data_IF_888467654053
#
_entry.id   IF_888467654053
#
_cell.length_a   1.000
_cell.length_b   1.000
_cell.length_c   1.000
_cell.angle_alpha   90.00
_cell.angle_beta   90.00
_cell.angle_gamma   90.00
#
_symmetry.space_group_name_H-M   'P 1'
#
loop_
_entity.id
_entity.type
_entity.pdbx_description
1 polymer ?
#
# COMPACT_ATOMS: atom_id res chain seq x y z
N UNK A 1 48.20 67.26 -20.30
CA UNK A 1 48.87 67.38 -18.77
C UNK A 1 47.24 67.17 -18.22
N UNK A 2 46.79 65.91 -17.92
CA UNK A 2 47.37 64.93 -17.37
C UNK A 2 47.44 64.35 -15.56
N UNK A 3 46.34 63.27 -15.45
CA UNK A 3 46.08 62.53 -14.42
C UNK A 3 45.39 63.31 -12.77
N UNK A 4 44.95 63.01 -11.93
CA UNK A 4 44.51 61.39 -11.67
C UNK A 4 43.82 61.54 -10.39
N UNK A 5 42.57 61.19 -9.71
CA UNK A 5 41.77 59.76 -9.10
C UNK A 5 40.74 60.57 -8.53
N UNK A 6 39.52 59.87 -8.36
CA UNK A 6 38.70 59.52 -7.79
C UNK A 6 38.04 57.81 -8.00
N UNK A 7 38.69 57.16 -7.21
CA UNK A 7 38.46 55.64 -7.20
C UNK A 7 36.90 55.45 -6.53
N UNK A 8 36.26 54.69 -7.70
CA UNK A 8 34.70 53.89 -6.69
C UNK A 8 35.49 52.96 -5.87
N UNK A 9 34.23 52.97 -4.82
CA UNK A 9 33.94 52.10 -3.53
C UNK A 9 31.92 52.33 -3.53
N UNK A 10 31.38 51.50 -4.54
CA UNK A 10 30.31 50.83 -4.00
C UNK A 10 30.05 49.94 -3.20
N UNK A 11 30.20 50.39 -2.09
CA UNK A 11 29.79 49.71 -1.08
C UNK A 11 27.98 49.30 -1.38
N UNK A 12 27.92 47.87 -2.12
CA UNK A 12 26.94 47.57 -1.92
C UNK A 12 26.53 46.40 -1.24
N UNK A 13 25.89 46.67 -0.05
CA UNK A 13 25.63 46.24 1.24
C UNK A 13 25.03 44.86 1.03
N UNK A 14 25.18 43.42 0.91
CA UNK A 14 24.95 42.13 0.05
C UNK A 14 23.80 42.13 1.29
N UNK A 15 23.20 41.62 0.55
CA UNK A 15 21.33 41.13 0.87
C UNK A 15 21.87 40.15 2.13
N UNK A 16 20.89 40.63 3.18
CA UNK A 16 20.94 39.84 4.27
C UNK A 16 20.07 38.54 3.56
N UNK A 17 20.94 37.88 4.14
CA UNK A 17 20.26 35.85 4.32
C UNK A 17 19.06 36.06 5.43
N UNK A 18 18.24 36.18 5.29
CA UNK A 18 16.85 35.87 6.02
C UNK A 18 16.81 34.64 6.27
N UNK A 19 17.46 33.86 7.54
CA UNK A 19 17.46 32.59 7.77
C UNK A 19 15.26 32.45 8.13
N UNK A 20 14.93 31.20 7.66
CA UNK A 20 13.56 31.76 7.32
C UNK A 20 13.38 30.40 8.84
N UNK A 21 12.64 31.14 10.27
CA UNK A 21 12.58 30.06 11.04
C UNK A 21 10.75 29.74 11.55
N UNK A 22 10.93 28.82 11.12
CA UNK A 22 9.18 28.26 11.78
C UNK A 22 9.58 28.06 13.25
N UNK A 23 8.36 28.37 13.79
CA UNK A 23 8.54 27.41 15.60
C UNK A 23 7.42 27.96 16.02
N UNK A 24 6.23 27.28 16.87
CA UNK A 24 5.22 27.89 17.67
C UNK A 24 5.68 29.23 18.19
N UNK A 25 6.65 29.63 18.77
CA UNK A 25 7.16 30.57 18.99
C UNK A 25 8.64 31.07 19.03
N UNK A 26 8.86 32.15 18.59
CA UNK A 26 10.12 32.94 17.81
C UNK A 26 10.74 34.45 18.95
N UNK A 27 11.72 33.85 18.95
CA UNK A 27 12.63 34.85 19.60
C UNK A 27 13.61 35.47 19.04
N UNK A 28 14.02 36.99 19.16
CA UNK A 28 14.88 37.97 18.66
C UNK A 28 15.97 37.59 19.05
N UNK A 29 17.07 37.21 18.47
CA UNK A 29 18.09 36.76 19.10
C UNK A 29 19.43 37.89 18.34
N UNK A 30 19.99 38.92 18.89
CA UNK A 30 20.76 39.92 18.75
C UNK A 30 21.72 39.54 17.91
N UNK A 31 22.80 38.94 18.97
CA UNK A 31 24.10 38.22 19.15
C UNK A 31 24.11 36.76 19.42
N UNK A 32 24.93 36.06 18.59
CA UNK A 32 25.26 34.57 19.24
C UNK A 32 26.66 34.46 18.91
N UNK A 33 27.64 34.49 20.07
CA UNK A 33 29.32 34.13 20.00
C UNK A 33 29.53 32.45 19.52
N UNK A 34 28.79 31.71 20.42
CA UNK A 34 28.81 30.38 19.92
C UNK A 34 27.59 29.58 19.62
N UNK A 35 27.08 29.08 18.48
CA UNK A 35 25.93 28.11 18.28
C UNK A 35 26.11 27.29 17.90
N UNK A 36 25.38 25.76 18.83
CA UNK A 36 25.80 24.15 18.49
C UNK A 36 24.07 23.76 17.89
N UNK A 37 24.35 23.38 16.78
CA UNK A 37 23.11 22.71 15.53
C UNK A 37 23.45 21.32 16.42
N UNK A 38 22.57 20.72 16.81
CA UNK A 38 22.35 19.54 16.57
C UNK A 38 21.38 19.38 15.58
N UNK A 39 22.27 18.83 14.47
CA UNK A 39 21.87 18.40 13.32
C UNK A 39 21.47 16.86 13.75
N UNK A 40 20.09 16.37 14.15
CA UNK A 40 19.69 14.75 13.92
C UNK A 40 19.96 14.25 12.45
N UNK A 41 20.83 13.26 12.28
CA UNK A 41 21.24 12.13 11.81
C UNK A 41 19.89 12.21 10.33
N UNK A 42 20.21 12.77 9.06
CA UNK A 42 18.55 12.84 8.55
C UNK A 42 17.83 11.20 8.41
N UNK A 43 17.05 10.80 9.50
CA UNK A 43 16.34 9.60 9.09
C UNK A 43 15.91 9.88 7.33
N UNK A 44 16.43 8.61 6.84
CA UNK A 44 16.54 8.32 5.67
C UNK A 44 14.78 7.92 5.19
N UNK A 45 14.46 8.80 5.42
CA UNK A 45 12.52 8.74 4.58
C UNK A 45 12.97 8.90 3.37
N UNK A 46 12.83 7.33 2.69
CA UNK A 46 12.97 7.55 1.21
C UNK A 46 11.45 8.32 0.96
N UNK A 47 11.63 9.37 0.97
CA UNK A 47 10.32 10.53 0.27
C UNK A 47 10.61 10.80 -1.08
N UNK A 48 10.02 9.40 -1.70
CA UNK A 48 10.28 9.65 -3.20
C UNK A 48 8.73 9.09 -3.78
N UNK A 49 7.57 10.04 -3.58
CA UNK A 49 6.20 10.00 -3.86
C UNK A 49 5.41 8.98 -3.59
N UNK A 50 4.42 9.55 -2.21
CA UNK A 50 3.08 8.91 -2.69
C UNK A 50 2.28 9.29 -3.56
N UNK A 51 2.36 8.47 -5.01
CA UNK A 51 1.70 8.25 -5.67
C UNK A 51 0.25 7.22 -4.94
N UNK A 52 -0.57 7.66 -4.90
CA UNK A 52 -1.81 7.18 -5.01
C UNK A 52 -1.85 6.98 -6.65
N UNK A 53 -2.62 5.73 -7.00
CA UNK A 53 -2.45 5.63 -8.52
C UNK A 53 -3.32 6.83 -9.31
N UNK A 54 -2.66 7.64 -9.42
CA UNK A 54 -3.15 8.83 -9.81
C UNK A 54 -4.00 8.59 -11.51
N UNK A 55 -4.13 7.41 -11.97
CA UNK A 55 -4.57 6.68 -13.34
C UNK A 55 -5.54 5.37 -12.98
N UNK A 56 -6.67 5.96 -11.86
CA UNK A 56 -7.40 5.27 -11.36
C UNK A 56 -7.36 3.76 -10.85
N UNK A 57 -8.56 3.17 -10.95
CA UNK A 57 -8.61 1.54 -10.34
C UNK A 57 -8.51 0.85 -12.11
N UNK A 58 -7.96 -0.23 -11.79
CA UNK A 58 -8.44 -1.46 -13.38
C UNK A 58 -9.17 -2.14 -11.88
N UNK A 59 -10.58 -2.63 -12.60
CA UNK A 59 -11.61 -3.17 -11.62
C UNK A 59 -11.49 -4.74 -12.35
N UNK A 60 -10.88 -5.25 -13.71
CA UNK A 60 -10.85 -6.40 -14.14
C UNK A 60 -10.13 -7.47 -13.47
N UNK A 61 -9.28 -7.25 -12.41
CA UNK A 61 -8.63 -8.33 -11.40
C UNK A 61 -8.42 -7.57 -9.98
N UNK A 62 -8.38 -8.54 -9.16
CA UNK A 62 -8.08 -8.32 -7.67
C UNK A 62 -7.33 -8.99 -7.02
N UNK A 63 -6.61 -8.23 -6.29
CA UNK A 63 -5.85 -9.11 -5.16
C UNK A 63 -6.49 -10.23 -3.94
N UNK A 64 -6.33 -10.69 -4.02
CA UNK A 64 -6.84 -12.18 -2.94
C UNK A 64 -5.58 -12.46 -2.17
N UNK A 65 -5.35 -12.20 -0.67
CA UNK A 65 -4.70 -12.48 0.83
C UNK A 65 -5.55 -13.13 1.14
N UNK A 66 -5.02 -14.35 1.90
CA UNK A 66 -5.56 -15.10 2.25
C UNK A 66 -4.73 -15.68 4.07
N UNK A 67 -4.88 -15.56 4.80
CA UNK A 67 -4.06 -15.88 6.19
C UNK A 67 -2.92 -14.80 6.38
N UNK A 68 -3.15 -13.41 5.94
CA UNK A 68 -2.23 -13.05 5.98
C UNK A 68 -2.25 -12.51 7.90
N UNK A 69 -1.24 -12.19 8.86
CA UNK A 69 -1.42 -11.70 9.81
C UNK A 69 -1.09 -10.14 9.49
N UNK A 70 -2.62 -9.60 9.63
CA UNK A 70 -2.53 -7.79 9.91
C UNK A 70 -2.16 -6.99 10.69
N UNK A 71 -0.76 -6.61 10.69
CA UNK A 71 0.10 -5.87 12.05
C UNK A 71 -0.64 -4.85 12.19
N UNK A 72 -1.03 -4.14 11.76
CA UNK A 72 -1.79 -2.55 12.52
C UNK A 72 -2.98 -2.18 11.59
N UNK A 73 -3.92 -3.19 11.41
CA UNK A 73 -4.85 -2.57 10.56
C UNK A 73 -4.62 -2.13 9.18
N UNK A 74 -3.38 -1.84 8.72
CA UNK A 74 -2.91 -1.61 7.49
C UNK A 74 -1.69 -2.12 6.79
N UNK A 75 -1.09 -3.11 7.31
CA UNK A 75 -0.16 -3.61 6.95
C UNK A 75 -0.80 -5.18 6.73
N UNK A 76 -0.25 -5.79 5.87
CA UNK A 76 -0.17 -7.54 5.55
C UNK A 76 0.82 -8.27 4.61
N UNK A 77 1.09 -9.43 5.38
CA UNK A 77 2.60 -9.77 4.95
C UNK A 77 1.90 -10.83 4.47
N UNK A 78 2.96 -11.75 3.64
CA UNK A 78 2.42 -12.81 2.58
C UNK A 78 3.88 -13.52 2.53
N UNK A 79 3.92 -14.62 2.72
CA UNK A 79 5.25 -15.56 2.56
C UNK A 79 5.72 -14.97 0.77
N UNK A 80 6.59 -15.32 0.08
CA UNK A 80 7.45 -14.89 -0.90
C UNK A 80 6.84 -15.86 -1.80
N UNK A 81 6.88 -17.12 -0.86
CA UNK A 81 7.41 -18.85 -1.36
C UNK A 81 5.15 -18.99 -1.89
N UNK A 82 4.59 -17.78 -1.17
CA UNK A 82 3.29 -18.10 -1.85
C UNK A 82 2.63 -16.92 -1.84
N UNK A 83 3.42 -16.18 -2.69
CA UNK A 83 2.69 -14.26 -3.42
C UNK A 83 2.71 -14.51 -4.64
N UNK A 84 1.33 -14.71 -5.30
CA UNK A 84 1.25 -14.28 -6.74
C UNK A 84 1.54 -15.90 -7.47
N UNK A 85 3.28 -16.12 -7.29
CA UNK A 85 3.90 -17.71 -7.72
C UNK A 85 3.21 -18.71 -7.36
N UNK A 86 2.45 -18.79 -6.80
CA UNK A 86 1.54 -19.72 -6.06
C UNK A 86 0.38 -20.29 -7.35
N UNK A 87 0.16 -21.61 -7.26
CA UNK A 87 -1.13 -22.22 -7.94
C UNK A 87 -2.46 -21.25 -8.38
N UNK A 88 -2.55 -20.42 -7.02
CA UNK A 88 -4.38 -19.76 -7.30
C UNK A 88 -4.17 -18.55 -8.00
N UNK A 89 -2.84 -17.98 -8.59
CA UNK A 89 -2.93 -17.13 -9.95
C UNK A 89 -2.63 -18.06 -11.29
N UNK A 90 -3.53 -17.67 -12.42
CA UNK A 90 -3.94 -18.25 -13.67
C UNK A 90 -1.92 -17.96 -13.91
N UNK A 91 -1.31 -18.78 -15.22
CA UNK A 91 -0.48 -18.91 -15.77
C UNK A 91 0.25 -17.67 -16.01
N UNK A 92 -1.03 -16.70 -16.99
CA UNK A 92 -0.42 -15.95 -17.70
C UNK A 92 -0.37 -14.46 -16.77
N UNK A 93 -1.00 -14.79 -15.92
CA UNK A 93 -1.02 -13.56 -14.67
C UNK A 93 -0.06 -13.83 -14.07
N UNK A 94 0.50 -14.91 -13.58
CA UNK A 94 2.01 -15.12 -12.80
C UNK A 94 2.85 -15.26 -13.76
N UNK A 95 2.78 -15.10 -14.88
CA UNK A 95 4.40 -14.62 -15.26
C UNK A 95 4.57 -13.22 -15.49
N UNK A 96 3.53 -12.45 -15.80
CA UNK A 96 3.42 -11.10 -15.59
C UNK A 96 3.36 -10.42 -14.44
N UNK A 97 3.42 -11.24 -13.36
CA UNK A 97 2.61 -10.37 -12.14
C UNK A 97 3.77 -10.92 -10.83
N UNK A 98 4.37 -12.27 -11.15
CA UNK A 98 5.28 -13.19 -9.91
C UNK A 98 6.45 -12.38 -9.69
N UNK A 99 7.61 -11.67 -10.36
CA UNK A 99 8.57 -11.18 -10.60
C UNK A 99 8.60 -9.82 -9.72
N UNK A 100 7.53 -9.19 -9.75
CA UNK A 100 6.82 -7.98 -9.50
C UNK A 100 7.98 -6.66 -9.56
N UNK A 101 8.02 -6.63 -10.57
CA UNK A 101 8.84 -5.59 -11.79
C UNK A 101 8.30 -4.05 -10.67
N UNK A 102 8.97 -3.49 -11.41
CA UNK A 102 8.54 -2.29 -11.45
C UNK A 102 7.60 -1.87 -11.74
N UNK A 103 7.23 -2.07 -13.08
CA UNK A 103 6.03 -1.75 -13.67
C UNK A 103 4.65 -2.78 -13.57
N UNK A 104 4.85 -4.00 -12.88
CA UNK A 104 4.47 -5.32 -12.45
C UNK A 104 3.21 -4.43 -10.94
N UNK A 105 4.22 -3.90 -9.96
CA UNK A 105 4.39 -3.25 -8.97
C UNK A 105 3.13 -2.22 -9.50
N UNK A 106 3.50 -1.29 -9.58
CA UNK A 106 2.30 -0.19 -10.76
C UNK A 106 1.18 -0.54 -10.81
N UNK A 107 1.10 -1.57 -11.70
CA UNK A 107 -0.54 -2.23 -11.71
C UNK A 107 -1.01 -2.80 -10.95
N UNK A 108 -0.29 -3.66 -10.16
CA UNK A 108 -1.07 -4.67 -9.06
C UNK A 108 -1.78 -3.43 -8.16
N UNK A 109 -1.07 -2.51 -8.21
CA UNK A 109 -1.66 -1.09 -7.18
C UNK A 109 -3.09 -0.91 -7.35
N UNK A 110 -3.46 -0.97 -8.43
CA UNK A 110 -4.09 -0.58 -8.91
C UNK A 110 -5.30 -1.35 -8.98
N UNK A 111 -5.22 -2.40 -8.74
CA UNK A 111 -6.26 -3.45 -8.40
C UNK A 111 -6.71 -3.58 -6.54
N UNK A 112 -8.09 -3.50 -7.28
CA UNK A 112 -8.67 -3.93 -5.74
C UNK A 112 -7.77 -4.66 -4.44
N UNK A 113 -8.21 -4.84 -3.36
CA UNK A 113 -7.80 -5.85 -2.35
C UNK A 113 -8.92 -6.41 -1.74
N UNK A 114 -8.85 -7.80 -1.47
CA UNK A 114 -9.48 -8.33 -0.61
C UNK A 114 -8.94 -9.14 0.25
N UNK A 115 -8.66 -8.88 1.83
CA UNK A 115 -7.91 -9.52 2.17
C UNK A 115 -8.81 -10.16 3.07
N UNK A 116 -8.23 -11.96 3.71
CA UNK A 116 -9.48 -12.57 4.65
C UNK A 116 -8.25 -13.34 5.67
N UNK A 117 -9.33 -13.97 6.84
CA UNK A 117 -8.25 -15.44 7.81
C UNK A 117 -8.38 -16.10 6.49
N UNK A 118 -7.73 -16.95 6.87
CA UNK A 118 -7.71 -18.97 6.36
C UNK A 118 -8.66 -19.16 7.43
N UNK A 119 -10.10 -19.61 6.64
CA UNK A 119 -11.33 -20.50 6.86
C UNK A 119 -10.79 -21.42 7.62
N UNK A 120 -11.84 -21.75 8.81
CA UNK A 120 -11.62 -22.87 10.31
C UNK A 120 -11.73 -23.81 9.73
N UNK A 121 -13.12 -23.71 8.98
CA UNK A 121 -14.01 -25.12 8.83
C UNK A 121 -13.22 -25.82 7.41
N UNK A 122 -13.60 -27.22 7.07
CA UNK A 122 -13.49 -27.59 5.69
C UNK A 122 -14.13 -26.73 5.01
N UNK A 123 -14.29 -27.05 3.75
CA UNK A 123 -14.91 -26.56 2.24
C UNK A 123 -14.91 -24.89 2.45
N UNK A 124 -13.65 -24.33 2.86
CA UNK A 124 -13.71 -22.95 3.47
C UNK A 124 -14.84 -22.35 4.22
N UNK A 125 -15.55 -23.36 5.18
CA UNK A 125 -16.35 -22.96 5.76
C UNK A 125 -15.80 -21.99 6.94
N UNK A 126 -16.22 -20.75 6.95
CA UNK A 126 -15.92 -19.52 7.99
C UNK A 126 -16.80 -19.95 9.26
N UNK A 127 -15.87 -19.25 10.36
CA UNK A 127 -16.81 -19.48 11.82
C UNK A 127 -17.40 -17.71 11.96
N UNK A 128 -18.18 -17.29 12.55
CA UNK A 128 -19.10 -16.46 13.07
C UNK A 128 -18.20 -14.87 13.20
N UNK A 129 -16.53 -15.59 13.43
CA UNK A 129 -16.19 -14.28 13.94
C UNK A 129 -14.69 -13.78 12.59
N UNK A 130 -15.20 -14.67 11.47
CA UNK A 130 -14.21 -14.11 10.76
C UNK A 130 -14.77 -13.18 9.96
N UNK A 131 -13.45 -12.40 9.20
CA UNK A 131 -14.41 -11.21 8.53
C UNK A 131 -13.15 -10.86 7.17
N UNK A 132 -12.97 -10.50 6.31
CA UNK A 132 -12.47 -9.57 5.57
C UNK A 132 -12.57 -8.04 5.22
N UNK A 133 -11.58 -7.97 4.39
CA UNK A 133 -11.23 -6.08 4.44
C UNK A 133 -11.46 -6.15 3.11
N UNK A 134 -11.98 -5.06 2.43
CA UNK A 134 -11.97 -4.43 1.07
C UNK A 134 -11.07 -3.32 1.01
N UNK A 135 -10.21 -3.29 -0.05
CA UNK A 135 -9.40 -1.66 0.04
C UNK A 135 -8.32 -1.66 -1.11
N UNK A 136 -7.16 -1.14 -1.14
CA UNK A 136 -6.49 -0.95 -1.92
C UNK A 136 -4.91 -1.11 -1.44
N UNK A 137 -3.80 -1.27 -2.52
CA UNK A 137 -2.65 -1.28 -1.78
C UNK A 137 -1.91 -0.26 -2.24
N UNK A 138 -1.44 0.63 -1.06
CA UNK A 138 -0.65 1.96 -1.29
C UNK A 138 0.89 1.69 -1.96
N UNK A 139 0.90 0.10 -1.15
CA UNK A 139 2.93 0.47 -1.36
C UNK A 139 2.93 -1.47 -1.41
N UNK A 140 3.99 -1.72 -2.09
CA UNK A 140 3.99 -3.51 -1.67
C UNK A 140 6.12 -2.84 -1.67
N UNK A 141 6.49 -3.82 -0.47
CA UNK A 141 8.01 -3.65 -0.28
C UNK A 141 8.04 -5.68 -0.43
N UNK A 142 9.75 -5.85 -0.70
CA UNK A 142 10.20 -7.10 -0.69
C UNK A 142 10.69 -7.21 0.33
N UNK A 143 10.82 -7.95 1.52
CA UNK A 143 11.82 -7.69 3.08
C UNK A 143 12.33 -9.52 2.73
N UNK A 144 13.03 -9.75 3.48
CA UNK A 144 14.58 -10.93 2.88
C UNK A 144 13.35 -12.25 3.01
N UNK A 145 12.24 -12.43 4.06
CA UNK A 145 11.57 -13.70 3.28
C UNK A 145 9.85 -13.37 2.96
N UNK A 146 9.52 -11.90 3.14
CA UNK A 146 8.21 -11.69 3.28
C UNK A 146 8.19 -11.00 2.30
N UNK A 147 6.72 -10.46 1.65
CA UNK A 147 6.33 -9.27 0.68
C UNK A 147 5.67 -8.61 1.75
N UNK A 148 5.56 -7.23 2.15
CA UNK A 148 4.42 -6.69 3.15
C UNK A 148 3.90 -5.78 2.28
N UNK A 149 3.18 -5.58 2.04
CA UNK A 149 2.06 -4.75 1.61
C UNK A 149 1.19 -3.75 2.51
N UNK A 150 1.53 -2.43 2.09
CA UNK A 150 0.67 -1.39 2.61
C UNK A 150 -0.55 -0.78 2.39
N UNK A 151 -2.18 -1.58 2.79
CA UNK A 151 -3.10 -1.73 2.25
C UNK A 151 -4.00 -0.40 3.35
N UNK A 152 -4.34 0.61 2.23
CA UNK A 152 -5.85 1.30 2.96
C UNK A 152 -7.00 0.76 2.84
N UNK A 153 -7.46 0.08 4.25
CA UNK A 153 -9.10 -0.59 4.14
C UNK A 153 -10.27 0.68 4.24
N UNK A 154 -11.11 0.36 4.22
CA UNK A 154 -12.48 1.03 4.38
C UNK A 154 -12.56 1.24 5.81
N UNK A 155 -11.97 1.89 6.50
CA UNK A 155 -12.84 2.22 7.97
C UNK A 155 -13.81 1.84 9.23
N UNK A 156 -14.95 1.10 8.15
CA UNK A 156 -16.19 1.00 8.74
C UNK A 156 -17.15 -0.69 8.45
N UNK A 157 -16.10 -1.31 7.51
CA UNK A 157 -17.01 -2.13 6.89
C UNK A 157 -16.14 -3.77 7.00
N UNK A 158 -16.26 -4.40 7.42
CA UNK A 158 -16.03 -6.07 7.55
C UNK A 158 -16.98 -6.90 6.91
N UNK A 159 -16.28 -7.89 5.90
CA UNK A 159 -17.22 -8.33 5.51
C UNK A 159 -17.06 -9.93 5.75
N UNK A 160 -18.64 -9.97 6.39
CA UNK A 160 -17.72 -11.71 6.98
C UNK A 160 -17.47 -12.84 5.96
N UNK A 161 -16.76 -13.64 6.45
CA UNK A 161 -16.29 -14.49 5.54
C UNK A 161 -16.98 -15.82 4.83
N UNK A 162 -18.25 -15.97 5.77
CA UNK A 162 -19.32 -16.67 5.41
C UNK A 162 -19.72 -16.09 3.79
N UNK A 163 -20.01 -14.73 3.92
CA UNK A 163 -20.29 -14.04 2.30
C UNK A 163 -19.73 -14.39 1.58
N UNK A 164 -18.28 -14.33 1.92
CA UNK A 164 -17.37 -14.49 0.86
C UNK A 164 -17.39 -15.90 0.33
N UNK A 165 -17.68 -16.78 1.41
CA UNK A 165 -17.65 -18.02 0.83
C UNK A 165 -18.71 -18.96 -0.12
N UNK A 166 -19.84 -17.81 0.02
CA UNK A 166 -21.35 -18.09 -0.67
C UNK A 166 -20.71 -17.94 -2.01
N UNK A 167 -19.73 -16.85 -2.27
CA UNK A 167 -19.52 -16.41 -3.60
C UNK A 167 -18.57 -16.60 -3.73
N UNK A 168 -17.81 -17.76 -3.64
CA UNK A 168 -16.34 -17.87 -3.96
C UNK A 168 -15.63 -18.60 -5.15
N UNK A 169 -16.88 -18.89 -5.54
CA UNK A 169 -16.98 -19.55 -7.34
C UNK A 169 -16.78 -17.80 -8.32
N UNK A 170 -17.53 -17.23 -8.19
CA UNK A 170 -18.26 -16.25 -9.09
C UNK A 170 -16.93 -15.13 -8.48
N UNK A 171 -16.19 -15.12 -7.42
CA UNK A 171 -14.77 -14.76 -6.79
C UNK A 171 -14.05 -15.21 -7.72
N UNK A 172 -13.80 -16.11 -8.73
CA UNK A 172 -12.49 -17.56 -8.99
C UNK A 172 -12.00 -17.76 -7.92
N UNK A 173 -12.15 -17.88 -6.65
CA UNK A 173 -11.80 -18.87 -5.74
C UNK A 173 -11.96 -19.85 -5.51
N UNK A 174 -10.89 -21.04 -5.75
CA UNK A 174 -10.87 -22.18 -6.47
C UNK A 174 -11.41 -23.18 -5.05
N UNK A 175 -12.26 -24.31 -5.11
CA UNK A 175 -12.46 -25.18 -4.86
C UNK A 175 -11.25 -26.33 -4.93
N UNK A 176 -10.47 -27.06 -3.61
CA UNK A 176 -10.20 -28.01 -4.07
C UNK A 176 -10.51 -29.62 -3.75
N UNK A 177 -10.73 -30.48 -4.44
CA UNK A 177 -11.11 -31.68 -4.77
C UNK A 177 -11.81 -32.41 -3.42
N UNK A 178 -11.76 -31.98 -2.24
CA UNK A 178 -12.16 -33.09 -1.41
C UNK A 178 -13.04 -32.75 0.11
N UNK A 179 -12.15 -31.54 0.66
CA UNK A 179 -12.32 -30.99 1.66
C UNK A 179 -11.80 -29.47 1.97
N UNK A 180 -10.74 -28.71 1.53
CA UNK A 180 -10.18 -27.79 1.75
C UNK A 180 -10.03 -26.93 0.62
N UNK A 181 -10.28 -25.72 0.26
CA UNK A 181 -10.27 -24.81 -0.19
C UNK A 181 -9.03 -23.91 -0.62
N UNK A 182 -9.02 -23.12 -1.49
CA UNK A 182 -7.94 -21.99 -1.44
C UNK A 182 -7.97 -20.69 -0.20
N UNK A 183 -9.48 -20.80 0.15
CA UNK A 183 -9.52 -20.26 1.59
C UNK A 183 -8.96 -20.93 2.81
N UNK A 184 -8.64 -21.95 3.05
CA UNK A 184 -7.67 -22.79 3.67
C UNK A 184 -5.94 -22.42 3.65
N UNK A 185 -5.50 -21.86 3.05
CA UNK A 185 -4.55 -21.53 2.70
C UNK A 185 -3.59 -20.31 2.72
N UNK A 186 -2.86 -20.12 3.65
CA UNK A 186 -2.20 -18.45 3.26
C UNK A 186 -1.70 -18.44 2.18
N UNK A 187 -1.96 -17.47 1.36
CA UNK A 187 -1.55 -17.26 -0.04
C UNK A 187 -1.79 -15.37 -0.29
N UNK A 188 -0.88 -15.22 -1.32
CA UNK A 188 -1.41 -14.25 -2.60
C UNK A 188 -1.69 -14.22 -3.71
N UNK A 189 -3.29 -13.73 -4.66
CA UNK A 189 -3.32 -14.57 -5.31
C UNK A 189 -3.91 -13.15 -6.44
N UNK A 190 -3.69 -13.32 -7.46
CA UNK A 190 -4.58 -12.44 -8.51
C UNK A 190 -5.48 -13.32 -9.39
N UNK A 191 -6.66 -12.35 -9.16
CA UNK A 191 -7.92 -13.55 -9.53
C UNK A 191 -8.71 -12.24 -10.99
N UNK A 192 -8.86 -12.49 -11.90
CA UNK A 192 -9.69 -12.21 -13.18
C UNK A 192 -11.07 -11.61 -13.31
N UNK A 193 -11.34 -11.37 -11.97
CA UNK A 193 -12.84 -11.52 -11.73
C UNK A 193 -12.60 -9.75 -11.08
N UNK A 194 -13.71 -8.90 -11.40
CA UNK A 194 -14.25 -7.76 -10.69
C UNK A 194 -14.88 -7.52 -9.38
N UNK A 195 -14.63 -7.86 -8.57
CA UNK A 195 -14.12 -7.47 -7.40
C UNK A 195 -16.08 -6.95 -6.73
N UNK A 196 -15.59 -5.58 -7.06
CA UNK A 196 -16.40 -4.65 -7.00
C UNK A 196 -18.16 -4.70 -7.14
N UNK A 197 -18.09 -5.51 -8.16
CA UNK A 197 -18.94 -6.43 -9.31
C UNK A 197 -19.77 -7.03 -8.52
N UNK A 198 -19.01 -8.23 -8.53
CA UNK A 198 -19.48 -9.61 -7.75
C UNK A 198 -19.86 -9.44 -5.80
N UNK A 199 -19.33 -8.26 -5.19
CA UNK A 199 -20.02 -8.20 -3.54
C UNK A 199 -21.00 -7.10 -4.41
N UNK A 200 -20.98 -6.55 -5.67
CA UNK A 200 -22.25 -5.90 -5.10
C UNK A 200 -23.63 -6.11 -6.35
N UNK A 201 -23.74 -7.52 -6.79
CA UNK A 201 -24.67 -8.73 -6.94
C UNK A 201 -24.77 -9.00 -6.19
N UNK A 202 -24.09 -9.60 -5.05
CA UNK A 202 -24.36 -10.73 -4.18
C UNK A 202 -24.76 -9.78 -3.08
N UNK A 203 -24.94 -8.57 -3.01
CA UNK A 203 -25.66 -7.00 -2.30
C UNK A 203 -24.62 -7.26 -0.69
N UNK A 204 -23.52 -7.36 -0.99
CA UNK A 204 -22.50 -7.49 -0.24
C UNK A 204 -22.18 -5.87 0.16
N UNK A 205 -22.46 -5.52 1.75
CA UNK A 205 -22.52 -3.92 1.97
C UNK A 205 -21.14 -3.55 2.44
N UNK A 206 -20.03 -2.75 1.52
CA UNK A 206 -18.94 -2.67 1.27
C UNK A 206 -18.97 -1.11 0.68
N UNK A 207 -18.51 -0.38 1.46
CA UNK A 207 -18.68 1.07 1.23
C UNK A 207 -18.22 1.51 -0.01
N UNK A 208 -18.43 2.35 -1.49
CA UNK A 208 -17.46 2.77 -2.09
C UNK A 208 -16.57 3.62 -2.66
N UNK A 209 -16.22 4.36 -0.87
CA UNK A 209 -15.22 5.80 -0.45
C UNK A 209 -14.19 5.61 -0.69
N UNK A 210 -13.46 4.47 -1.38
CA UNK A 210 -12.24 4.29 -1.79
C UNK A 210 -12.12 3.66 -2.91
N UNK A 211 -13.31 3.62 -4.19
CA UNK A 211 -13.43 3.14 -5.42
C UNK A 211 -14.15 3.72 -6.05
#
# INVERSE_FOLDING_TARGET
MGNKLEKIITNKLAATREINQQAEKLYNINNVEHMTVVASPPVHTLDKGIAMPTDGLICDYYNLVVGSSIIDSVFVKVDKKRAINGFYTEDELRDKYASLSLDAIKEIQRFPILVVPEATGYYGKASDDQYGYVGIIEKIRKDSCDIVLKCKFEEKKTIPLKKISEIALDLGIQNMDLAITELNHTHWAIKPVNLIEELTEAKIDFKNSIF
#
